data_IF_122687952698
#
_entry.id   IF_122687952698
#
_cell.length_a   1.000
_cell.length_b   1.000
_cell.length_c   1.000
_cell.angle_alpha   90.00
_cell.angle_beta   90.00
_cell.angle_gamma   90.00
#
_symmetry.space_group_name_H-M   'P 1'
#
loop_
_entity.id
_entity.type
_entity.pdbx_description
1 polymer ?
#
# COMPACT_ATOMS: atom_id res chain seq x y z
N UNK A 1 -17.72 -18.25 -22.89
CA UNK A 1 -17.33 -18.94 -21.87
C UNK A 1 -18.43 -18.04 -20.66
N UNK A 2 -19.00 -19.10 -19.68
CA UNK A 2 -19.21 -18.06 -18.88
C UNK A 2 -18.41 -17.02 -17.97
N UNK A 3 -18.88 -16.01 -17.47
CA UNK A 3 -18.25 -14.65 -16.80
C UNK A 3 -17.05 -15.38 -15.51
N UNK A 4 -18.47 -16.22 -14.35
CA UNK A 4 -17.66 -16.67 -13.53
C UNK A 4 -16.04 -17.78 -13.57
N UNK A 5 -16.40 -18.51 -14.87
CA UNK A 5 -15.15 -19.35 -15.25
C UNK A 5 -13.99 -18.57 -15.79
N UNK A 6 -14.13 -17.11 -16.72
CA UNK A 6 -13.17 -16.43 -16.99
C UNK A 6 -12.76 -15.92 -15.73
N UNK A 7 -13.41 -15.31 -14.75
CA UNK A 7 -13.32 -14.51 -13.66
C UNK A 7 -12.06 -15.39 -12.45
N UNK A 8 -12.43 -16.91 -12.76
CA UNK A 8 -11.31 -17.88 -11.89
C UNK A 8 -10.04 -18.00 -12.27
N UNK A 9 -10.34 -18.47 -14.07
CA UNK A 9 -9.35 -18.32 -14.78
C UNK A 9 -7.94 -17.01 -14.60
N UNK A 10 -8.59 -16.20 -14.62
CA UNK A 10 -7.86 -14.90 -14.38
C UNK A 10 -7.32 -14.22 -12.95
N UNK A 11 -8.33 -14.93 -11.98
CA UNK A 11 -7.64 -14.89 -10.66
C UNK A 11 -6.44 -15.94 -10.16
N UNK A 12 -6.57 -17.39 -11.09
CA UNK A 12 -5.36 -17.97 -10.69
C UNK A 12 -4.48 -17.76 -11.66
N UNK A 13 -4.19 -17.03 -12.62
CA UNK A 13 -3.40 -16.34 -13.58
C UNK A 13 -2.48 -15.38 -13.16
N UNK A 14 -3.27 -14.21 -12.54
CA UNK A 14 -2.79 -12.91 -12.50
C UNK A 14 -2.77 -12.61 -10.62
N UNK A 15 -3.41 -13.81 -10.15
CA UNK A 15 -3.45 -13.43 -8.25
C UNK A 15 -2.84 -14.71 -7.52
N UNK A 16 -1.93 -15.45 -8.09
CA UNK A 16 -1.29 -16.28 -7.53
C UNK A 16 0.12 -16.21 -7.04
N UNK A 17 0.29 -15.45 -6.32
CA UNK A 17 1.84 -15.45 -5.63
C UNK A 17 1.98 -16.92 -4.93
N UNK A 18 3.79 -17.32 -5.76
CA UNK A 18 4.14 -18.61 -5.46
C UNK A 18 4.98 -17.86 -4.15
N UNK A 19 5.18 -18.80 -3.56
CA UNK A 19 6.29 -18.56 -2.26
C UNK A 19 7.14 -17.88 -2.19
N UNK A 20 7.51 -16.45 -1.22
CA UNK A 20 8.57 -15.65 -1.55
C UNK A 20 9.66 -16.27 -1.62
N UNK A 21 10.01 -15.99 -2.99
CA UNK A 21 12.22 -15.95 -3.10
C UNK A 21 12.56 -15.15 -2.42
N UNK A 22 13.93 -15.00 -1.65
CA UNK A 22 14.81 -14.30 -1.46
C UNK A 22 15.70 -13.77 -2.95
N UNK A 23 15.38 -12.61 -3.36
CA UNK A 23 16.42 -12.36 -4.77
C UNK A 23 17.79 -12.08 -4.00
N UNK A 24 17.95 -12.75 -3.78
CA UNK A 24 19.54 -12.25 -3.15
C UNK A 24 20.43 -11.84 -4.65
N UNK A 25 20.22 -11.31 -5.89
CA UNK A 25 21.55 -11.51 -6.73
C UNK A 25 21.74 -9.70 -7.22
N UNK A 26 20.90 -8.51 -6.41
CA UNK A 26 20.38 -7.50 -7.61
C UNK A 26 20.06 -6.52 -6.47
N UNK A 27 20.54 -6.64 -5.42
CA UNK A 27 20.14 -5.68 -4.12
C UNK A 27 21.25 -5.75 -3.22
N UNK A 28 22.41 -4.98 -2.98
CA UNK A 28 23.36 -4.91 -1.34
C UNK A 28 22.34 -5.69 -0.45
N UNK A 29 21.37 -5.63 -0.57
CA UNK A 29 20.55 -6.29 0.66
C UNK A 29 19.03 -7.12 0.15
N UNK A 30 19.23 -8.29 1.13
CA UNK A 30 17.99 -9.17 0.09
C UNK A 30 16.99 -8.60 0.60
N UNK A 31 15.56 -9.14 -0.29
CA UNK A 31 14.08 -8.33 0.03
C UNK A 31 13.48 -10.12 -0.44
N UNK A 32 12.18 -10.10 0.86
CA UNK A 32 11.25 -10.93 0.17
C UNK A 32 10.44 -10.65 -0.59
N UNK A 33 10.93 -10.86 -2.27
CA UNK A 33 10.03 -10.52 -3.32
C UNK A 33 9.34 -12.29 -3.34
N UNK A 34 8.24 -11.60 -3.92
CA UNK A 34 7.37 -12.88 -3.82
C UNK A 34 7.94 -12.94 -5.81
N UNK A 35 8.13 -14.06 -6.24
CA UNK A 35 8.31 -14.41 -7.24
C UNK A 35 6.93 -14.78 -8.21
N UNK A 36 5.92 -13.36 -8.81
CA UNK A 36 5.30 -13.78 -9.14
C UNK A 36 4.94 -14.75 -10.24
N UNK A 37 4.47 -16.05 -10.60
CA UNK A 37 4.07 -16.94 -11.82
C UNK A 37 2.69 -16.19 -12.38
N UNK A 38 3.10 -14.47 -13.30
CA UNK A 38 2.46 -13.90 -13.48
C UNK A 38 2.45 -14.02 -15.06
N UNK A 39 1.19 -14.92 -15.63
CA UNK A 39 0.99 -14.73 -17.30
C UNK A 39 0.42 -13.37 -17.48
N UNK A 40 1.22 -12.25 -17.57
CA UNK A 40 0.45 -11.06 -17.83
C UNK A 40 0.34 -11.10 -19.38
N UNK A 41 0.74 -11.93 -20.20
CA UNK A 41 0.63 -12.06 -21.52
C UNK A 41 -1.14 -12.20 -21.80
N UNK A 42 -1.63 -12.34 -20.82
CA UNK A 42 -3.12 -12.39 -20.97
C UNK A 42 -3.90 -10.94 -21.43
N UNK A 43 -3.18 -10.31 -20.52
CA UNK A 43 -3.60 -8.82 -20.59
C UNK A 43 -2.94 -8.17 -21.65
N UNK A 44 -2.08 -8.68 -22.98
CA UNK A 44 -2.39 -8.44 -24.31
C UNK A 44 -2.95 -9.11 -25.43
N UNK A 45 -3.69 -9.94 -25.00
CA UNK A 45 -4.50 -10.35 -25.99
C UNK A 45 -5.84 -9.38 -26.47
N UNK A 46 -6.56 -8.93 -26.03
CA UNK A 46 -7.26 -7.68 -26.78
C UNK A 46 -8.21 -7.09 -25.42
N UNK A 47 -8.41 -5.83 -26.01
CA UNK A 47 -9.09 -5.03 -25.09
C UNK A 47 -10.42 -5.65 -24.40
N UNK A 48 -11.13 -6.53 -24.65
CA UNK A 48 -12.11 -7.18 -23.80
C UNK A 48 -11.82 -7.69 -22.49
N UNK A 49 -10.50 -8.89 -23.00
CA UNK A 49 -10.19 -9.22 -21.73
C UNK A 49 -9.47 -9.23 -21.24
N UNK A 50 -8.38 -7.76 -21.70
CA UNK A 50 -7.51 -6.62 -21.16
C UNK A 50 -8.57 -5.98 -19.75
N UNK A 51 -9.52 -5.52 -20.33
CA UNK A 51 -10.78 -5.14 -19.01
C UNK A 51 -10.98 -5.75 -17.86
N UNK A 52 -11.34 -7.26 -18.02
CA UNK A 52 -11.87 -8.33 -17.62
C UNK A 52 -10.77 -8.86 -16.58
N UNK A 53 -9.64 -8.85 -17.19
CA UNK A 53 -8.38 -9.53 -16.28
C UNK A 53 -7.65 -8.07 -15.50
N UNK A 54 -7.74 -7.21 -15.61
CA UNK A 54 -7.20 -5.78 -14.83
C UNK A 54 -8.00 -6.05 -14.06
N UNK A 55 -9.45 -5.82 -14.13
CA UNK A 55 -10.83 -5.63 -13.11
C UNK A 55 -10.57 -6.87 -12.03
N UNK A 56 -10.46 -7.88 -12.58
CA UNK A 56 -10.35 -9.09 -11.39
C UNK A 56 -8.78 -8.71 -10.81
N UNK A 57 -7.84 -8.92 -11.29
CA UNK A 57 -6.59 -8.75 -10.79
C UNK A 57 -6.44 -7.30 -9.82
N UNK A 58 -6.92 -6.18 -9.79
CA UNK A 58 -7.00 -5.03 -8.89
C UNK A 58 -8.27 -5.37 -8.06
N UNK A 59 -9.05 -6.02 -8.47
CA UNK A 59 -10.34 -6.34 -7.05
C UNK A 59 -9.52 -7.17 -6.07
N UNK A 60 -9.10 -8.25 -6.82
CA UNK A 60 -8.19 -9.69 -6.35
C UNK A 60 -7.39 -9.17 -4.99
N UNK A 61 -5.98 -8.53 -5.63
CA UNK A 61 -5.04 -7.93 -5.37
C UNK A 61 -4.47 -6.73 -4.63
N UNK A 62 -5.80 -5.96 -4.79
CA UNK A 62 -5.54 -4.60 -4.11
C UNK A 62 -4.54 -4.52 -3.43
N UNK A 63 -3.55 -4.15 -4.78
CA UNK A 63 -2.19 -3.15 -4.52
C UNK A 63 -2.30 -1.86 -3.61
N UNK A 64 -0.97 -1.74 -3.42
CA UNK A 64 -0.80 -0.73 -2.56
C UNK A 64 0.75 -0.17 -2.62
N UNK A 65 0.85 1.20 -3.04
CA UNK A 65 2.30 1.38 -3.30
C UNK A 65 2.68 2.33 -1.97
N UNK A 66 3.81 2.26 -1.80
CA UNK A 66 4.49 2.77 -0.77
C UNK A 66 6.17 3.55 -1.64
N UNK A 67 5.95 4.98 -0.96
CA UNK A 67 7.09 5.75 -1.87
C UNK A 67 7.58 6.80 -0.45
N UNK A 68 8.81 6.69 -0.50
CA UNK A 68 10.17 7.40 0.45
C UNK A 68 10.63 8.54 -0.52
N UNK A 69 10.56 9.79 0.45
CA UNK A 69 11.07 10.67 -0.36
C UNK A 69 12.51 11.44 0.09
N UNK A 70 12.78 10.67 0.71
CA UNK A 70 14.00 11.00 2.34
C UNK A 70 14.26 9.93 2.59
N UNK A 71 15.91 10.17 3.59
CA UNK A 71 16.21 8.89 4.26
C UNK A 71 15.73 7.96 4.95
N UNK A 72 14.19 7.99 4.59
CA UNK A 72 13.62 6.64 5.37
C UNK A 72 13.63 5.50 4.46
N UNK A 73 14.64 4.86 5.10
CA UNK A 73 15.12 3.53 4.24
C UNK A 73 13.91 2.40 4.21
N UNK A 74 13.10 3.18 3.08
CA UNK A 74 12.15 2.01 2.91
C UNK A 74 12.68 0.01 3.01
N UNK A 75 13.89 -0.23 2.40
CA UNK A 75 14.22 -1.16 2.25
C UNK A 75 14.21 -1.69 3.94
N UNK A 76 14.75 -1.22 4.70
CA UNK A 76 15.26 -1.58 6.53
C UNK A 76 13.56 -1.41 6.79
N UNK A 77 12.36 -0.75 6.59
CA UNK A 77 11.09 -0.81 6.65
C UNK A 77 10.41 -2.29 6.42
N UNK A 78 10.74 -2.58 5.02
CA UNK A 78 10.63 -3.72 3.90
C UNK A 78 11.25 -4.79 5.17
N UNK A 79 12.31 -5.27 5.28
CA UNK A 79 12.73 -5.90 6.31
C UNK A 79 12.69 -6.41 7.60
N UNK A 80 12.23 -5.44 7.94
CA UNK A 80 11.75 -5.56 9.40
C UNK A 80 10.20 -5.74 9.26
N UNK A 81 9.63 -5.92 8.45
CA UNK A 81 8.81 -6.29 8.33
C UNK A 81 8.23 -7.86 7.69
N UNK A 82 6.97 -8.51 7.87
CA UNK A 82 7.21 -9.41 7.01
C UNK A 82 6.29 -9.52 6.11
N UNK A 83 6.07 -8.38 5.10
CA UNK A 83 5.31 -7.69 4.55
C UNK A 83 6.10 -8.45 2.93
N UNK A 84 5.36 -9.21 2.17
CA UNK A 84 5.86 -9.03 0.28
C UNK A 84 5.54 -8.55 -0.40
N UNK A 85 6.79 -8.11 -1.17
CA UNK A 85 6.91 -7.14 -2.13
C UNK A 85 6.34 -7.51 -3.22
N UNK A 86 5.55 -6.91 -4.28
CA UNK A 86 5.23 -7.41 -5.70
C UNK A 86 6.54 -6.92 -6.30
N UNK A 87 6.84 -6.02 -6.33
CA UNK A 87 7.70 -5.51 -7.27
C UNK A 87 8.36 -3.92 -6.42
N UNK A 88 9.75 -3.95 -6.54
CA UNK A 88 10.31 -2.50 -5.98
C UNK A 88 11.06 -1.75 -7.61
N UNK A 89 10.86 -1.94 -8.66
CA UNK A 89 11.21 -1.73 -9.72
C UNK A 89 10.06 -0.45 -10.18
N UNK A 90 10.98 0.79 -10.00
CA UNK A 90 10.41 2.33 -10.40
C UNK A 90 9.08 2.08 -11.43
N UNK A 91 9.98 1.59 -12.44
CA UNK A 91 9.35 1.96 -14.39
C UNK A 91 8.11 0.81 -14.08
N UNK A 92 8.06 -0.15 -13.06
CA UNK A 92 6.93 -1.29 -13.78
C UNK A 92 5.82 -0.22 -12.51
N UNK A 93 6.16 0.51 -11.10
CA UNK A 93 5.22 0.56 -10.26
C UNK A 93 4.70 2.26 -11.05
N UNK A 94 5.72 2.51 -12.18
CA UNK A 94 4.91 4.28 -12.73
C UNK A 94 4.05 3.68 -13.80
N UNK A 95 4.52 2.32 -14.68
CA UNK A 95 3.73 1.92 -15.85
C UNK A 95 1.87 1.36 -15.20
N UNK A 96 2.04 0.74 -13.86
CA UNK A 96 1.04 0.26 -13.37
C UNK A 96 0.26 1.57 -12.73
N UNK A 97 -1.11 1.96 -12.94
CA UNK A 97 -2.08 3.02 -12.07
C UNK A 97 -3.08 2.00 -11.26
N UNK A 98 -3.64 0.30 -11.18
CA UNK A 98 -4.56 -0.39 -11.00
C UNK A 98 -3.95 -0.52 -8.77
N UNK A 99 -3.54 0.33 -8.34
CA UNK A 99 -3.30 0.49 -7.21
C UNK A 99 -4.41 1.35 -5.96
N UNK A 100 -4.71 0.35 -4.81
CA UNK A 100 -5.56 0.88 -3.98
C UNK A 100 -5.30 2.59 -3.47
N UNK A 101 -4.16 2.52 -3.27
CA UNK A 101 -3.47 3.44 -2.06
C UNK A 101 -2.31 3.84 -2.60
N UNK A 102 -1.94 4.85 -2.05
CA UNK A 102 -0.85 5.97 -2.29
C UNK A 102 -0.25 6.07 -1.31
N UNK A 103 0.92 5.80 -0.62
CA UNK A 103 1.39 6.03 0.73
C UNK A 103 3.03 6.60 0.33
N UNK A 104 2.96 7.92 0.88
CA UNK A 104 4.43 8.35 0.69
C UNK A 104 4.60 8.91 2.37
N UNK A 105 6.15 8.60 2.53
CA UNK A 105 6.79 8.93 3.87
C UNK A 105 7.88 9.50 3.39
N UNK A 106 8.06 10.89 3.97
CA UNK A 106 8.74 12.09 4.14
C UNK A 106 9.25 12.23 5.50
N UNK A 107 10.71 12.64 5.81
CA UNK A 107 10.76 13.06 6.95
C UNK A 107 10.64 14.89 7.38
N UNK A 108 10.03 15.14 8.27
CA UNK A 108 9.37 16.13 8.29
C UNK A 108 10.70 17.36 8.46
N UNK A 109 10.43 18.69 8.13
CA UNK A 109 11.75 19.37 7.47
C UNK A 109 12.34 20.06 8.76
N UNK A 110 12.30 19.26 9.59
CA UNK A 110 13.18 19.65 11.00
C UNK A 110 14.23 18.80 11.19
N UNK A 111 14.65 17.80 10.34
CA UNK A 111 15.94 17.11 10.33
C UNK A 111 16.69 17.77 9.29
N UNK A 112 18.03 18.50 9.54
CA UNK A 112 19.16 18.63 9.29
C UNK A 112 19.69 17.68 8.20
N UNK A 113 19.40 16.48 8.37
CA UNK A 113 20.27 15.49 7.65
C UNK A 113 19.59 14.72 6.10
N UNK A 114 20.84 15.90 5.48
CA UNK A 114 20.94 15.69 3.64
C UNK A 114 21.17 13.37 4.36
N UNK A 115 20.46 12.97 3.76
CA UNK A 115 20.92 11.52 3.68
C UNK A 115 20.54 11.35 2.26
N UNK A 116 21.96 10.89 1.40
CA UNK A 116 21.83 10.93 -0.40
C UNK A 116 21.17 8.97 -0.59
N UNK A 117 20.23 8.71 0.64
CA UNK A 117 19.52 7.46 0.16
C UNK A 117 18.90 7.93 -1.09
N UNK A 118 18.63 7.23 -2.05
CA UNK A 118 17.71 7.28 -2.94
C UNK A 118 16.35 7.07 -2.91
N UNK A 119 15.28 7.80 -3.50
CA UNK A 119 14.17 7.42 -3.79
C UNK A 119 13.29 6.62 -3.73
N UNK A 120 13.02 5.80 -2.80
CA UNK A 120 12.44 4.47 -3.36
C UNK A 120 11.00 4.28 -3.43
N UNK A 121 10.59 3.30 -4.16
CA UNK A 121 8.98 2.97 -4.51
C UNK A 121 8.80 1.04 -3.85
N UNK A 122 7.70 0.88 -3.45
CA UNK A 122 7.77 -0.44 -2.94
C UNK A 122 6.32 -0.78 -3.57
N UNK A 123 5.65 -1.66 -4.35
CA UNK A 123 4.60 -2.41 -4.10
C UNK A 123 4.22 -3.38 -3.54
N UNK A 124 3.33 -3.32 -2.32
CA UNK A 124 2.49 -4.23 -1.48
C UNK A 124 1.17 -4.45 -1.80
N UNK A 125 0.62 -5.49 -1.13
CA UNK A 125 -0.71 -6.24 -1.06
C UNK A 125 -1.42 -5.50 0.07
N UNK A 126 -2.43 -5.60 0.25
CA UNK A 126 -3.75 -4.88 1.27
C UNK A 126 -3.46 -5.87 2.52
N UNK A 127 -3.22 -7.20 2.19
CA UNK A 127 -3.26 -8.17 3.48
C UNK A 127 -2.10 -7.79 4.13
N UNK A 128 -0.84 -7.28 3.87
CA UNK A 128 0.44 -7.27 4.26
C UNK A 128 0.27 -5.68 4.85
N UNK A 129 -0.77 -4.74 4.62
CA UNK A 129 -0.52 -3.59 4.87
C UNK A 129 -0.48 -2.94 6.52
N UNK A 130 -1.13 -4.40 7.33
CA UNK A 130 -1.36 -4.28 9.13
C UNK A 130 0.27 -4.06 9.53
N UNK A 131 1.02 -5.38 9.01
CA UNK A 131 2.55 -5.67 9.10
C UNK A 131 3.47 -4.52 8.93
N UNK A 132 2.91 -4.14 7.67
CA UNK A 132 4.12 -3.41 7.35
C UNK A 132 3.64 -1.38 8.51
N UNK A 133 2.26 -1.34 8.69
CA UNK A 133 1.57 -0.23 9.40
C UNK A 133 2.52 -0.12 11.17
N UNK A 134 2.62 -1.59 11.59
CA UNK A 134 3.26 -1.35 13.01
C UNK A 134 4.60 -1.47 12.93
N UNK A 135 5.21 -1.85 11.79
CA UNK A 135 6.43 -2.01 11.85
C UNK A 135 6.87 -0.34 11.65
N UNK A 136 6.47 0.39 10.23
CA UNK A 136 6.61 1.95 10.57
C UNK A 136 6.47 2.63 11.94
N UNK A 137 4.65 2.08 12.56
CA UNK A 137 5.32 2.86 13.36
C UNK A 137 5.92 2.99 14.93
N UNK A 138 6.57 1.81 14.88
CA UNK A 138 7.60 1.19 15.58
C UNK A 138 9.16 2.15 15.32
N UNK A 139 9.32 2.33 14.08
CA UNK A 139 10.26 2.83 12.86
C UNK A 139 10.40 4.64 13.26
N UNK A 140 9.09 4.97 13.54
CA UNK A 140 8.96 6.57 13.24
C UNK A 140 8.61 6.86 14.53
N UNK A 141 8.63 6.31 16.06
CA UNK A 141 8.70 6.53 17.06
C UNK A 141 9.76 7.74 17.75
N UNK A 142 10.84 7.92 17.41
CA UNK A 142 11.86 9.23 17.49
C UNK A 142 12.15 9.77 16.18
N UNK A 143 11.51 9.91 15.29
CA UNK A 143 11.77 10.56 13.71
C UNK A 143 10.08 11.36 13.48
N UNK A 144 10.30 12.72 13.53
CA UNK A 144 9.42 13.37 12.85
C UNK A 144 9.38 13.00 11.08
N UNK A 145 8.23 12.23 11.18
CA UNK A 145 7.66 11.78 9.74
C UNK A 145 6.59 12.26 9.26
N UNK A 146 6.86 12.83 7.94
CA UNK A 146 5.26 13.27 7.13
C UNK A 146 4.55 12.00 6.76
N UNK A 147 3.36 12.03 6.97
CA UNK A 147 2.67 10.28 6.14
C UNK A 147 1.62 11.36 4.84
N UNK A 148 1.68 11.30 3.94
CA UNK A 148 0.29 11.51 2.99
C UNK A 148 0.50 9.91 2.32
N UNK A 149 -1.23 9.89 2.10
CA UNK A 149 -2.17 8.54 2.12
C UNK A 149 -2.78 9.41 1.15
N UNK A 150 -2.66 8.98 -0.36
CA UNK A 150 -3.71 9.13 -1.27
C UNK A 150 -5.25 7.73 -1.31
N UNK A 151 -6.03 7.79 -1.39
CA UNK A 151 -7.20 6.66 -1.56
C UNK A 151 -7.59 7.21 -2.74
N UNK A 152 -7.68 5.80 -3.27
CA UNK A 152 -8.08 5.03 -4.85
C UNK A 152 -7.98 6.10 -6.15
N UNK A 153 -6.47 6.18 -6.00
CA UNK A 153 -5.62 7.18 -7.07
C UNK A 153 -5.96 6.52 -8.62
N UNK A 154 -6.44 5.15 -8.84
CA UNK A 154 -6.83 4.68 -9.86
C UNK A 154 -8.66 5.17 -10.53
N UNK A 155 -8.92 5.96 -9.63
CA UNK A 155 -10.47 6.35 -10.03
C UNK A 155 -9.55 8.03 -10.77
N UNK A 156 -8.39 8.30 -10.74
CA UNK A 156 -8.31 9.78 -11.53
C UNK A 156 -8.53 9.71 -12.64
N UNK A 157 -9.01 11.12 -13.24
CA UNK A 157 -9.35 10.88 -14.44
C UNK A 157 -8.23 11.60 -15.16
N UNK A 158 -7.71 11.34 -16.85
CA UNK A 158 -8.76 10.30 -17.78
C UNK A 158 -8.89 9.11 -17.82
N UNK A 159 -9.88 8.31 -17.30
CA UNK A 159 -9.93 7.12 -17.38
C UNK A 159 -9.82 6.53 -18.78
N UNK A 160 -8.71 5.41 -18.79
CA UNK A 160 -8.38 5.05 -20.24
C UNK A 160 -9.52 4.24 -20.89
N UNK A 161 -10.04 4.30 -22.64
CA UNK A 161 -11.41 3.86 -23.17
C UNK A 161 -11.20 1.95 -22.53
N UNK A 162 -10.32 1.48 -22.53
CA UNK A 162 -9.83 0.03 -22.35
C UNK A 162 -10.41 -0.22 -20.85
N UNK A 163 -10.59 0.46 -19.82
CA UNK A 163 -10.86 0.20 -18.42
C UNK A 163 -12.48 0.10 -17.96
N UNK A 164 -12.85 -0.64 -17.82
CA UNK A 164 -14.19 -0.68 -16.53
C UNK A 164 -14.00 0.28 -15.43
N UNK A 165 -14.81 1.59 -15.14
CA UNK A 165 -14.88 2.12 -14.23
C UNK A 165 -15.03 1.46 -12.53
N UNK A 166 -13.73 1.73 -11.76
CA UNK A 166 -13.59 0.97 -10.54
C UNK A 166 -14.88 2.00 -9.77
N UNK A 167 -15.35 2.79 -10.16
CA UNK A 167 -16.24 3.43 -8.80
C UNK A 167 -16.46 2.56 -7.74
N UNK A 168 -17.90 1.75 -8.48
CA UNK A 168 -18.41 0.55 -7.53
C UNK A 168 -18.08 -0.10 -6.51
N UNK A 169 -16.91 -0.26 -7.26
CA UNK A 169 -15.77 -0.97 -6.51
C UNK A 169 -15.41 -0.20 -5.09
N UNK A 170 -15.26 0.77 -5.18
CA UNK A 170 -14.67 1.71 -4.21
C UNK A 170 -15.45 2.09 -3.17
N UNK A 171 -16.63 1.11 -2.71
CA UNK A 171 -16.87 1.59 -1.69
C UNK A 171 -16.57 2.16 -0.18
N UNK A 172 -17.80 2.64 0.58
CA UNK A 172 -17.20 2.86 2.05
C UNK A 172 -16.81 1.80 2.89
N UNK A 173 -17.12 1.19 2.86
CA UNK A 173 -16.51 -0.18 3.73
C UNK A 173 -15.13 -0.25 2.89
N UNK A 174 -14.79 -0.54 1.84
CA UNK A 174 -13.63 -0.58 1.05
C UNK A 174 -12.56 0.48 1.82
N UNK A 175 -12.72 2.01 1.72
CA UNK A 175 -12.23 2.93 2.24
C UNK A 175 -11.98 2.51 3.49
N UNK A 176 -12.68 2.12 4.91
CA UNK A 176 -12.31 1.88 5.84
C UNK A 176 -11.90 1.07 6.12
N UNK A 177 -12.02 -0.04 4.98
CA UNK A 177 -10.71 -1.41 5.28
C UNK A 177 -9.24 -0.85 4.70
N UNK A 178 -9.52 0.06 3.59
CA UNK A 178 -8.28 0.76 3.71
C UNK A 178 -7.23 1.24 4.71
N UNK A 179 -8.44 2.09 5.29
CA UNK A 179 -7.26 2.64 6.25
C UNK A 179 -7.44 2.57 7.82
N UNK A 180 -8.72 1.28 8.11
CA UNK A 180 -8.14 0.46 9.09
C UNK A 180 -6.88 0.36 9.47
N UNK A 181 -5.79 -0.44 9.10
CA UNK A 181 -4.47 -0.54 9.30
C UNK A 181 -3.80 0.91 9.81
N UNK A 182 -3.45 2.25 9.08
CA UNK A 182 -3.04 3.46 9.67
C UNK A 182 -4.04 3.66 10.90
N UNK A 183 -5.25 3.61 11.39
CA UNK A 183 -6.22 4.12 12.50
C UNK A 183 -5.72 3.36 13.74
N UNK A 184 -5.65 1.59 13.11
CA UNK A 184 -5.14 0.95 14.05
C UNK A 184 -3.64 1.11 14.95
N UNK A 185 -2.51 1.28 13.87
CA UNK A 185 -1.37 0.56 14.23
C UNK A 185 -0.64 2.45 14.28
N UNK A 186 -0.54 2.93 13.46
CA UNK A 186 -0.22 4.05 13.65
C UNK A 186 -0.31 5.52 14.51
N UNK A 187 0.23 5.86 15.47
CA UNK A 187 0.23 7.21 16.38
C UNK A 187 1.14 7.74 16.67
N UNK A 188 0.76 9.11 17.17
CA UNK A 188 1.66 10.21 17.46
C UNK A 188 2.28 10.96 16.26
N UNK A 189 1.63 10.95 15.16
CA UNK A 189 2.37 11.10 14.09
C UNK A 189 1.42 12.64 13.64
N UNK A 190 2.44 14.30 13.50
CA UNK A 190 1.49 15.04 13.71
C UNK A 190 1.15 15.40 12.62
N UNK A 191 1.85 15.20 11.15
CA UNK A 191 2.34 15.85 10.16
C UNK A 191 1.43 14.33 9.18
N UNK A 192 0.21 14.42 9.05
CA UNK A 192 -0.20 13.57 8.45
C UNK A 192 -1.48 13.90 7.93
N UNK A 193 -1.93 13.64 6.27
CA UNK A 193 -2.82 13.94 5.14
C UNK A 193 -3.42 12.57 4.53
N UNK A 194 -4.48 12.96 4.37
CA UNK A 194 -5.65 11.53 3.82
C UNK A 194 -6.28 11.95 2.76
N UNK A 195 -6.41 11.70 1.72
CA UNK A 195 -6.83 12.78 0.46
C UNK A 195 -7.50 11.74 -0.56
N UNK A 196 -8.06 12.01 -1.92
CA UNK A 196 -8.29 11.51 -3.06
C UNK A 196 -9.83 10.87 -2.61
N UNK A 197 -9.93 9.60 -3.80
CA UNK A 197 -11.74 9.09 -3.22
C UNK A 197 -11.63 8.31 -1.91
N UNK A 198 -12.12 9.38 -0.91
CA UNK A 198 -12.47 8.87 0.14
C UNK A 198 -13.49 10.24 0.90
N UNK A 199 -14.25 9.04 1.43
CA UNK A 199 -15.46 10.07 2.46
C UNK A 199 -14.90 11.19 3.25
N UNK A 200 -15.15 13.02 3.20
CA UNK A 200 -14.37 13.52 4.17
C UNK A 200 -14.34 13.26 5.55
N UNK A 201 -15.37 12.72 6.17
CA UNK A 201 -16.11 12.36 7.56
C UNK A 201 -14.13 11.35 7.82
N UNK A 202 -14.43 9.78 6.69
CA UNK A 202 -13.11 9.19 7.16
C UNK A 202 -12.06 9.36 7.45
N UNK A 203 -11.26 10.40 6.31
CA UNK A 203 -10.23 11.18 6.25
C UNK A 203 -9.87 11.79 7.50
N UNK A 204 -11.02 12.64 7.91
CA UNK A 204 -10.90 13.30 9.08
C UNK A 204 -10.17 12.46 10.68
N UNK A 205 -11.35 11.19 10.58
CA UNK A 205 -11.47 10.33 11.41
C UNK A 205 -10.08 9.78 11.57
N UNK A 206 -9.26 9.21 10.23
CA UNK A 206 -8.30 8.89 10.66
C UNK A 206 -6.97 9.30 10.70
N UNK A 207 -6.89 10.70 10.40
CA UNK A 207 -5.98 12.06 10.57
C UNK A 207 -6.22 12.30 12.00
N UNK A 208 -7.25 12.44 12.50
CA UNK A 208 -7.36 12.39 14.01
C UNK A 208 -6.53 10.85 14.91
N UNK A 209 -7.16 10.34 14.42
CA UNK A 209 -6.66 8.93 14.96
C UNK A 209 -4.76 8.47 15.10
N UNK A 210 -4.74 8.58 13.99
CA UNK A 210 -3.12 9.14 13.84
C UNK A 210 -2.43 9.77 14.70
N UNK A 211 -2.96 10.58 15.16
CA UNK A 211 -1.97 11.96 15.13
C UNK A 211 -2.36 11.76 17.51
N UNK A 212 -3.52 10.91 17.44
CA UNK A 212 -3.43 10.72 18.80
C UNK A 212 -2.57 10.05 19.46
N UNK A 213 -2.11 10.71 20.48
CA UNK A 213 -0.82 10.00 21.02
C UNK A 213 -1.05 8.66 21.80
N UNK A 214 -0.39 7.54 21.97
CA UNK A 214 -0.57 6.31 22.53
C UNK A 214 -1.25 5.90 24.01
N UNK A 215 -0.84 7.17 24.65
CA UNK A 215 -0.95 7.80 25.86
C UNK A 215 -2.31 8.19 26.40
N UNK A 216 -3.30 8.65 25.41
CA UNK A 216 -4.19 9.55 25.51
C UNK A 216 -5.51 9.11 26.09
N UNK A 217 -5.70 7.88 26.46
CA UNK A 217 -6.39 7.35 27.33
C UNK A 217 -5.84 6.36 28.32
N UNK A 218 -5.96 7.28 29.66
CA UNK A 218 -5.34 6.59 30.77
C UNK A 218 -6.03 5.17 31.44
N UNK A 219 -6.67 4.67 30.66
CA UNK A 219 -7.46 3.86 30.86
C UNK A 219 -6.92 2.39 30.05
N UNK A 220 -6.81 2.80 29.41
CA UNK A 220 -5.93 1.76 28.60
C UNK A 220 -4.52 1.20 28.76
N UNK A 221 -3.72 2.28 29.37
CA UNK A 221 -2.47 2.36 29.90
C UNK A 221 -2.09 1.75 31.32
N UNK A 222 -3.58 1.46 32.16
CA UNK A 222 -3.65 1.16 33.31
C UNK A 222 -3.59 -0.39 33.30
N UNK A 223 -4.62 -1.28 32.42
CA UNK A 223 -5.03 -2.60 31.88
C UNK A 223 -3.57 -3.38 31.74
N UNK A 224 -2.26 -2.22 30.76
CA UNK A 224 -1.28 -2.54 30.41
C UNK A 224 -0.52 -2.69 31.73
N UNK A 225 0.03 -2.30 32.30
CA UNK A 225 0.28 -2.03 33.89
C UNK A 225 0.09 -3.27 34.84
N UNK A 226 -1.01 -3.68 34.69
CA UNK A 226 -1.44 -4.46 35.65
C UNK A 226 -1.08 -5.73 35.49
N UNK A 227 -0.31 -6.49 34.97
CA UNK A 227 0.61 -7.62 35.39
C UNK A 227 1.52 -8.10 36.88
#
# INVERSE_FOLDING_TARGET
MPQEIRDQIYALLLCSFGPPKQILKRLRFPLNVTVHRTHTAILLFNHEVHREAYDTMVKTNRFIVIRTNTALSLIKLIKASTVTVVTTNAQHISQFDGYLLDVTLSESKSSPKSSDEPRMSAMILLRDLPSFCETLNRSIADTAVTVDVKVAPLLEEPIPVYKDTLHVFISQELQRSLLAPFSAYIRAVPDVRVHGHVSPQLAITTVKDMRKDEWSDPREFLQKIVI
#
